data_IF_864464807475
#
_entry.id   IF_864464807475
#
_cell.length_a   1.000
_cell.length_b   1.000
_cell.length_c   1.000
_cell.angle_alpha   90.00
_cell.angle_beta   90.00
_cell.angle_gamma   90.00
#
_symmetry.space_group_name_H-M   'P 1'
#
loop_
_entity.id
_entity.type
_entity.pdbx_description
1 polymer ?
#
# COMPACT_ATOMS: atom_id res chain seq x y z
N UNK A 1 -18.10 -10.40 13.83
CA UNK A 1 -17.06 -9.41 12.96
C UNK A 1 -16.13 -10.42 12.04
N UNK A 2 -15.41 -9.46 11.42
CA UNK A 2 -15.31 -10.65 10.58
C UNK A 2 -13.84 -11.41 11.44
N UNK A 3 -13.91 -12.72 10.66
CA UNK A 3 -11.96 -13.06 11.33
C UNK A 3 -11.09 -12.61 10.50
N UNK A 4 -9.57 -13.00 10.93
CA UNK A 4 -8.20 -12.44 10.12
C UNK A 4 -8.05 -13.29 9.04
N UNK A 5 -7.86 -12.62 8.05
CA UNK A 5 -7.79 -13.33 6.68
C UNK A 5 -9.08 -12.81 5.82
N UNK A 6 -9.90 -12.46 6.03
CA UNK A 6 -11.36 -12.11 5.42
C UNK A 6 -11.02 -10.63 5.09
N UNK A 7 -11.02 -10.53 3.32
CA UNK A 7 -11.23 -9.00 2.50
C UNK A 7 -11.92 -8.59 3.48
N UNK A 8 -13.41 -8.86 4.09
CA UNK A 8 -14.25 -8.22 4.02
C UNK A 8 -13.82 -7.00 5.40
N UNK A 9 -12.72 -7.42 6.11
CA UNK A 9 -11.92 -6.14 6.94
C UNK A 9 -10.99 -5.21 6.55
N UNK A 10 -11.38 -5.02 4.96
CA UNK A 10 -11.18 -4.02 4.13
C UNK A 10 -12.60 -2.47 4.85
N UNK A 11 -13.18 -3.36 5.31
CA UNK A 11 -14.33 -2.42 5.13
C UNK A 11 -14.94 -1.89 7.08
N UNK A 12 -13.83 -2.55 7.74
CA UNK A 12 -14.08 -2.10 9.19
C UNK A 12 -13.19 -0.74 9.47
N UNK A 13 -13.84 -0.22 10.00
CA UNK A 13 -13.59 1.45 10.52
C UNK A 13 -11.92 1.53 10.59
N UNK A 14 -11.16 0.46 11.38
CA UNK A 14 -9.64 0.75 11.58
C UNK A 14 -8.88 0.51 9.85
N UNK A 15 -9.48 0.05 9.24
CA UNK A 15 -8.83 -0.59 7.54
C UNK A 15 -9.29 1.04 7.24
N UNK A 16 -10.54 0.96 7.17
CA UNK A 16 -10.69 2.82 6.15
C UNK A 16 -10.01 3.76 6.57
N UNK A 17 -10.01 3.71 7.92
CA UNK A 17 -8.80 5.05 8.84
C UNK A 17 -7.60 4.62 8.07
N UNK A 18 -7.16 3.46 7.90
CA UNK A 18 -5.29 3.32 7.54
C UNK A 18 -5.58 3.82 6.12
N UNK A 19 -6.67 3.23 5.46
CA UNK A 19 -6.38 3.51 3.99
C UNK A 19 -6.44 4.76 3.35
N UNK A 20 -7.36 5.37 4.44
CA UNK A 20 -7.07 7.24 4.07
C UNK A 20 -6.66 7.72 4.63
N UNK A 21 -5.48 7.54 5.34
CA UNK A 21 -4.64 8.31 6.07
C UNK A 21 -3.37 8.84 5.26
N UNK A 22 -2.78 9.42 5.54
CA UNK A 22 -1.43 9.96 5.62
C UNK A 22 0.02 9.24 5.31
N UNK A 23 -0.49 7.72 6.24
CA UNK A 23 0.73 6.77 6.88
C UNK A 23 1.07 6.43 5.53
N UNK A 24 2.52 6.22 5.19
CA UNK A 24 3.14 5.30 3.98
C UNK A 24 2.82 3.68 4.12
N UNK A 25 2.64 3.42 3.13
CA UNK A 25 2.35 2.27 3.11
C UNK A 25 4.00 1.44 3.10
N UNK A 26 4.06 0.97 3.57
CA UNK A 26 5.17 -0.38 3.78
C UNK A 26 5.19 -1.28 3.04
N UNK A 27 5.38 -1.65 1.44
CA UNK A 27 5.58 -2.56 0.56
C UNK A 27 6.74 -3.79 0.62
N UNK A 28 6.51 -4.97 1.19
CA UNK A 28 7.20 -5.90 1.27
C UNK A 28 7.50 -6.96 0.06
N UNK A 29 8.50 -7.43 -0.41
CA UNK A 29 8.67 -8.14 -1.63
C UNK A 29 9.51 -9.11 -1.32
N UNK A 30 9.66 -9.97 -2.62
CA UNK A 30 11.43 -10.84 -2.39
C UNK A 30 11.79 -11.02 -4.00
N UNK A 31 13.28 -10.13 -3.66
CA UNK A 31 14.26 -10.24 -4.20
C UNK A 31 14.37 -11.38 -5.18
N UNK A 32 14.96 -11.42 -6.19
CA UNK A 32 15.35 -11.98 -6.99
C UNK A 32 16.14 -13.79 -6.28
N UNK A 33 17.23 -12.75 -5.48
CA UNK A 33 17.99 -13.90 -4.90
C UNK A 33 17.18 -14.76 -3.67
N UNK A 34 15.49 -14.66 -3.49
CA UNK A 34 14.93 -15.15 -2.33
C UNK A 34 14.95 -14.03 -1.03
N UNK A 35 15.97 -13.13 -1.00
CA UNK A 35 15.97 -12.53 0.18
C UNK A 35 14.65 -11.33 0.09
N UNK A 36 14.32 -11.07 1.45
CA UNK A 36 13.31 -10.09 1.44
C UNK A 36 13.44 -8.79 1.65
N UNK A 37 12.43 -7.61 0.84
CA UNK A 37 12.97 -6.36 0.64
C UNK A 37 11.65 -6.00 1.44
N UNK A 38 11.72 -4.72 2.00
CA UNK A 38 10.42 -3.68 2.44
C UNK A 38 11.16 -2.36 2.05
N UNK A 39 10.10 -1.53 1.66
CA UNK A 39 10.61 -0.02 1.16
C UNK A 39 8.96 0.56 1.95
N UNK A 40 8.68 1.89 2.17
CA UNK A 40 8.31 3.17 2.48
C UNK A 40 7.37 3.59 1.13
N UNK A 41 6.19 3.33 0.68
CA UNK A 41 5.84 3.87 -0.31
C UNK A 41 4.48 4.86 -0.04
N UNK A 42 4.30 5.89 -0.58
CA UNK A 42 3.12 6.42 -1.33
C UNK A 42 1.80 5.23 -1.99
N UNK A 43 0.68 5.22 -1.39
CA UNK A 43 -0.27 4.92 -2.02
C UNK A 43 -1.45 5.19 -2.67
N UNK A 44 -2.52 4.88 -2.94
CA UNK A 44 -4.11 5.37 -3.37
C UNK A 44 -4.68 3.98 -2.82
N UNK A 45 -5.76 3.90 -2.39
CA UNK A 45 -6.90 2.78 -1.66
C UNK A 45 -8.14 3.12 -3.34
N UNK A 46 -8.49 1.91 -4.13
CA UNK A 46 -9.00 2.42 -5.26
C UNK A 46 -10.57 1.55 -5.15
N UNK A 47 -10.87 1.36 -3.30
CA UNK A 47 -11.65 0.18 -2.93
C UNK A 47 -12.31 -1.25 -3.15
N UNK A 48 -10.67 -1.17 -4.71
CA UNK A 48 -10.45 -2.87 -4.62
C UNK A 48 -8.73 -2.64 -4.68
N UNK A 49 -8.46 -2.38 -4.85
CA UNK A 49 -6.55 -2.43 -5.11
C UNK A 49 -5.56 -1.44 -3.90
N UNK A 50 -4.71 -1.76 -3.77
CA UNK A 50 -4.12 -0.87 -3.51
C UNK A 50 -3.09 -0.42 -4.59
N UNK A 51 -2.89 0.95 -4.70
CA UNK A 51 -1.93 1.30 -6.64
C UNK A 51 -1.14 2.12 -5.33
N UNK A 52 0.03 1.71 -6.17
CA UNK A 52 1.74 1.88 -5.88
C UNK A 52 1.78 2.37 -6.81
N UNK A 53 2.76 4.03 -7.15
CA UNK A 53 3.20 4.09 -8.46
C UNK A 53 4.86 3.99 -8.31
N UNK A 54 5.26 4.16 -9.26
CA UNK A 54 7.35 4.17 -9.56
C UNK A 54 8.17 4.29 -10.24
N UNK A 55 9.49 4.86 -10.55
CA UNK A 55 10.09 5.26 -11.66
C UNK A 55 10.49 3.77 -12.44
N UNK A 56 9.90 3.94 -13.59
CA UNK A 56 9.78 2.96 -14.87
C UNK A 56 11.48 1.61 -14.67
N UNK A 57 12.24 2.63 -13.74
CA UNK A 57 13.84 1.34 -13.61
C UNK A 57 13.64 1.03 -12.03
N UNK A 58 13.14 1.25 -11.48
CA UNK A 58 13.19 1.24 -9.84
C UNK A 58 13.35 -0.29 -10.00
N UNK A 59 14.26 -0.88 -9.40
CA UNK A 59 14.84 -2.11 -8.73
C UNK A 59 13.62 -3.22 -8.67
N UNK A 60 13.00 -2.89 -7.72
CA UNK A 60 11.81 -3.77 -7.64
C UNK A 60 10.91 -3.89 -8.60
N UNK A 61 10.47 -3.56 -9.71
CA UNK A 61 9.81 -3.88 -10.77
C UNK A 61 10.20 -4.96 -11.20
N UNK A 62 11.61 -5.43 -11.28
CA UNK A 62 12.28 -6.80 -11.74
C UNK A 62 11.86 -8.37 -11.20
N UNK A 63 12.02 -7.91 -9.51
CA UNK A 63 11.32 -8.46 -8.75
C UNK A 63 9.92 -9.03 -8.56
N UNK A 64 9.03 -7.59 -8.65
CA UNK A 64 7.49 -8.13 -8.86
C UNK A 64 7.03 -9.03 -10.10
N UNK A 65 8.29 -8.80 -10.89
CA UNK A 65 8.03 -9.35 -12.76
C UNK A 65 8.30 -10.81 -12.45
N UNK A 66 9.22 -11.10 -11.56
CA UNK A 66 9.86 -12.29 -11.15
C UNK A 66 8.77 -13.23 -9.94
N UNK A 67 8.32 -12.53 -9.14
CA UNK A 67 7.86 -13.10 -7.81
C UNK A 67 6.51 -11.80 -7.78
N UNK A 68 5.06 -12.27 -7.63
CA UNK A 68 4.12 -10.85 -7.74
C UNK A 68 3.55 -10.86 -6.26
N UNK A 69 3.79 -11.80 -5.73
CA UNK A 69 3.90 -12.15 -4.36
C UNK A 69 4.03 -10.80 -3.04
N UNK A 70 3.21 -10.21 -2.61
CA UNK A 70 3.74 -9.42 -1.70
C UNK A 70 2.99 -9.23 -0.48
N UNK A 71 3.56 -8.12 0.98
CA UNK A 71 2.63 -8.10 1.81
C UNK A 71 3.05 -6.82 2.19
N UNK A 72 1.89 -6.16 2.20
CA UNK A 72 1.55 -4.69 2.93
C UNK A 72 1.17 -4.63 4.02
N UNK A 73 2.17 -3.04 4.67
CA UNK A 73 1.65 -3.04 6.24
C UNK A 73 1.33 -1.68 6.17
N UNK A 74 0.14 -1.19 6.75
CA UNK A 74 0.10 0.55 6.96
C UNK A 74 -0.48 0.18 8.38
N UNK A 75 0.18 1.13 9.07
CA UNK A 75 -0.15 1.41 10.77
C UNK A 75 0.00 2.99 11.08
N UNK A 76 -0.32 3.42 12.45
CA UNK A 76 -0.08 4.11 12.86
C UNK A 76 0.76 3.96 14.49
N UNK A 77 1.06 5.52 14.46
CA UNK A 77 2.24 5.38 15.39
C UNK A 77 1.78 5.48 17.00
N UNK A 78 0.84 6.25 16.96
CA UNK A 78 -0.04 6.53 18.37
C UNK A 78 -0.57 5.06 18.97
N UNK A 79 -0.28 5.08 20.30
CA UNK A 79 -1.15 4.32 21.04
C UNK A 79 -2.37 4.53 21.25
N UNK A 80 -3.32 3.13 21.50
CA UNK A 80 -3.08 2.20 20.85
C UNK A 80 -2.51 2.25 19.30
N UNK A 81 -1.72 1.32 18.91
CA UNK A 81 -1.67 1.06 17.63
C UNK A 81 -2.79 0.17 17.17
N UNK A 82 -3.12 1.11 15.67
CA UNK A 82 -3.72 0.49 13.93
C UNK A 82 -2.60 -0.04 13.68
N UNK A 83 -2.90 -1.29 12.99
CA UNK A 83 -2.26 -2.05 11.73
C UNK A 83 -2.73 -2.51 11.01
N UNK A 84 -2.96 -2.37 9.63
CA UNK A 84 -3.38 -2.93 8.73
C UNK A 84 -2.40 -3.73 7.71
N UNK A 85 -2.57 -5.36 8.21
CA UNK A 85 -1.94 -6.24 7.30
C UNK A 85 -2.59 -6.57 6.03
N UNK A 86 -1.85 -6.68 5.26
CA UNK A 86 -2.35 -7.13 3.61
C UNK A 86 -0.98 -8.00 2.98
N UNK A 87 -2.07 -8.97 2.50
CA UNK A 87 -1.26 -10.19 1.55
C UNK A 87 -2.03 -10.00 0.30
N UNK A 88 -1.27 -9.86 -0.78
CA UNK A 88 -1.96 -10.11 -2.16
C UNK A 88 -0.68 -10.12 -3.16
N UNK A 89 -0.92 -9.58 -4.38
CA UNK A 89 -0.81 -9.57 -5.76
C UNK A 89 -0.38 -8.46 -6.47
N UNK A 90 1.16 -8.75 -6.88
CA UNK A 90 1.04 -7.15 -8.04
C UNK A 90 1.09 -7.24 -9.25
N UNK A 91 0.49 -6.28 -9.90
CA UNK A 91 0.16 -6.22 -11.51
C UNK A 91 0.92 -5.05 -11.53
N UNK A 92 2.18 -4.85 -12.27
CA UNK A 92 2.82 -3.97 -13.04
C UNK A 92 2.02 -3.43 -14.45
N UNK A 93 2.05 -1.81 -14.46
CA UNK A 93 1.74 -1.26 -15.80
C UNK A 93 2.13 -0.59 -15.84
N UNK A 94 3.16 0.04 -17.35
CA UNK A 94 3.72 1.18 -17.18
C UNK A 94 3.16 2.39 -18.18
N UNK A 95 3.29 3.29 -17.88
CA UNK A 95 2.58 4.48 -18.04
C UNK A 95 3.36 5.29 -18.71
N UNK A 96 2.74 6.32 -19.82
CA UNK A 96 3.76 7.17 -20.54
C UNK A 96 3.81 8.25 -19.35
N UNK A 97 2.61 8.32 -18.62
CA UNK A 97 2.50 10.22 -17.76
C UNK A 97 2.66 9.01 -16.09
N UNK A 98 2.40 10.34 -15.92
CA UNK A 98 1.85 10.56 -14.27
C UNK A 98 0.74 9.43 -13.94
N UNK A 99 1.15 8.15 -12.83
CA UNK A 99 -0.36 7.28 -12.48
C UNK A 99 -1.54 8.18 -12.02
N UNK A 100 -2.96 8.38 -12.15
CA UNK A 100 -3.79 8.89 -12.08
C UNK A 100 -4.09 8.86 -10.29
N UNK A 101 -3.86 7.64 -9.78
CA UNK A 101 -3.64 7.27 -8.44
C UNK A 101 -2.48 7.84 -7.70
N UNK A 102 -1.22 8.13 -8.64
CA UNK A 102 -0.30 9.08 -7.75
C UNK A 102 -0.86 10.18 -7.63
N UNK A 103 -1.49 10.88 -8.42
CA UNK A 103 -2.21 12.12 -8.42
C UNK A 103 -3.49 12.23 -7.02
N UNK A 104 -4.25 11.35 -7.12
CA UNK A 104 -4.87 11.47 -5.58
C UNK A 104 -4.12 10.79 -4.41
N UNK A 105 -2.96 10.13 -4.45
CA UNK A 105 -2.15 9.87 -3.24
C UNK A 105 -1.17 11.66 -3.19
N UNK A 106 -0.78 12.09 -4.41
CA UNK A 106 0.14 13.60 -3.89
C UNK A 106 -0.93 14.77 -3.18
N UNK A 107 -2.20 14.32 -3.87
CA UNK A 107 -3.12 15.25 -2.99
C UNK A 107 -3.68 14.70 -1.38
N UNK A 108 -3.03 13.85 -1.37
CA UNK A 108 -3.87 13.24 0.48
C UNK A 108 -2.74 13.66 0.60
N UNK A 109 -1.33 13.09 0.49
CA UNK A 109 -0.22 13.55 1.86
C UNK A 109 0.49 14.77 1.78
N UNK A 110 0.43 15.72 0.32
CA UNK A 110 1.04 17.12 0.53
C UNK A 110 0.02 18.26 0.27
N UNK A 111 -1.36 17.73 0.46
CA UNK A 111 -2.32 18.69 0.47
C UNK A 111 -3.29 19.32 -0.80
N UNK A 112 -4.30 19.95 -1.20
CA UNK A 112 -5.02 20.19 -2.52
C UNK A 112 -4.14 20.92 -3.21
N UNK A 113 -3.09 21.91 -2.46
CA UNK A 113 -2.10 22.57 -3.55
C UNK A 113 -1.03 22.18 -4.17
N UNK A 114 -0.31 21.37 -2.69
CA UNK A 114 1.00 21.27 -3.00
C UNK A 114 1.01 19.68 -3.94
N UNK A 115 0.09 19.29 -3.95
CA UNK A 115 -0.45 17.78 -4.33
C UNK A 115 -0.42 17.77 -5.71
N UNK A 116 -1.40 18.55 -6.37
CA UNK A 116 -1.08 18.71 -8.02
C UNK A 116 0.02 19.46 -8.56
N UNK A 117 0.32 20.59 -7.32
CA UNK A 117 1.80 21.49 -8.14
C UNK A 117 2.97 20.33 -8.18
N UNK A 118 3.25 19.30 -7.24
CA UNK A 118 3.94 18.33 -7.42
C UNK A 118 3.87 17.44 -8.52
N UNK A 119 2.71 16.90 -8.48
CA UNK A 119 2.44 16.23 -10.09
C UNK A 119 2.99 16.98 -11.40
N UNK A 120 2.52 18.07 -11.35
CA UNK A 120 2.78 18.97 -12.63
C UNK A 120 4.42 19.03 -12.84
N UNK A 121 5.13 19.09 -11.84
CA UNK A 121 6.35 18.98 -12.21
C UNK A 121 6.98 17.92 -12.62
N UNK A 122 6.01 16.50 -12.30
CA UNK A 122 6.31 15.10 -13.30
C UNK A 122 5.68 14.81 -14.48
N UNK A 123 4.69 15.71 -15.03
CA UNK A 123 3.93 15.60 -16.19
C UNK A 123 4.92 15.08 -17.47
N UNK A 124 4.23 14.58 -17.94
CA UNK A 124 5.00 13.56 -18.98
C UNK A 124 6.59 12.77 -18.65
N UNK A 125 6.76 12.28 -17.11
CA UNK A 125 7.35 11.45 -17.17
C UNK A 125 6.97 9.41 -16.84
N UNK A 126 7.09 8.78 -17.49
CA UNK A 126 6.22 7.97 -17.39
C UNK A 126 7.04 6.94 -16.32
N UNK A 127 5.77 6.69 -16.10
CA UNK A 127 5.66 5.37 -14.33
C UNK A 127 5.57 4.10 -14.45
N UNK A 128 5.52 3.28 -13.82
CA UNK A 128 4.96 1.99 -13.37
C UNK A 128 3.99 2.29 -12.38
N UNK A 129 2.67 1.73 -13.05
CA UNK A 129 1.57 1.74 -11.60
C UNK A 129 1.57 -0.03 -11.27
N UNK A 130 1.64 0.25 -10.04
CA UNK A 130 1.74 -1.50 -9.37
C UNK A 130 0.34 -1.18 -8.91
N UNK A 131 -0.61 -2.17 -8.89
CA UNK A 131 -1.84 -2.80 -8.26
C UNK A 131 -1.35 -3.95 -7.56
N UNK A 132 -2.23 -3.93 -6.23
CA UNK A 132 -2.39 -4.74 -5.96
C UNK A 132 -3.41 -5.30 -5.46
N UNK A 133 -4.13 -6.51 -5.84
CA UNK A 133 -5.17 -7.51 -5.28
C UNK A 133 -4.87 -7.98 -3.97
N UNK A 134 -5.64 -7.75 -2.88
CA UNK A 134 -5.62 -8.23 -1.55
C UNK A 134 -6.09 -9.80 -1.82
N UNK A 135 -5.44 -10.79 -0.73
CA UNK A 135 -5.77 -11.77 -0.93
C UNK A 135 -6.17 -12.44 0.31
N UNK A 136 -5.54 -12.17 1.25
CA UNK A 136 -5.69 -11.87 3.00
C UNK A 136 -5.65 -10.67 3.59
N UNK A 137 -6.19 -10.28 4.15
CA UNK A 137 -6.32 -8.75 4.95
C UNK A 137 -6.16 -9.19 7.09
N UNK A 138 -5.53 -8.55 7.48
CA UNK A 138 -5.38 -8.42 9.16
C UNK A 138 -5.38 -7.25 9.93
N UNK A 139 -5.88 -6.95 11.04
CA UNK A 139 -6.02 -5.78 11.79
C UNK A 139 -5.47 -6.43 13.06
N UNK A 140 -4.94 -5.67 13.93
CA UNK A 140 -4.88 -5.11 15.24
C UNK A 140 -4.92 -3.77 15.38
N UNK A 141 -5.52 -3.87 16.85
CA UNK A 141 -5.81 -2.38 17.26
C UNK A 141 -5.61 -2.09 18.69
N UNK A 142 -4.62 -3.32 19.10
CA UNK A 142 -4.17 -3.65 20.83
C UNK A 142 -5.49 -3.42 21.47
N UNK A 143 -6.43 -3.10 21.12
CA UNK A 143 -7.76 -2.86 22.37
C UNK A 143 -8.57 -4.38 22.36
N UNK A 144 -9.17 -4.49 20.85
CA UNK A 144 -9.68 -5.78 20.49
C UNK A 144 -9.27 -7.23 19.81
N UNK A 145 -8.07 -6.19 19.22
CA UNK A 145 -7.70 -7.30 18.42
C UNK A 145 -6.24 -7.08 18.86
N UNK A 146 -5.76 -8.56 19.06
CA UNK A 146 -4.49 -8.56 19.59
C UNK A 146 -3.27 -9.71 18.23
N UNK A 147 -2.23 -9.35 18.66
CA UNK A 147 -1.53 -10.67 17.65
C UNK A 147 -1.71 -11.95 18.79
N UNK A 148 -2.14 -13.01 17.77
CA UNK A 148 -2.46 -14.44 18.10
C UNK A 148 -1.43 -15.27 19.02
N UNK A 149 -0.79 -14.87 19.41
CA UNK A 149 0.22 -15.27 20.53
C UNK A 149 0.22 -14.23 21.90
N UNK A 150 -0.91 -13.01 21.44
CA UNK A 150 -1.13 -12.34 23.01
C UNK A 150 -1.88 -13.03 23.50
N UNK A 151 -2.51 -13.99 24.47
CA UNK A 151 -4.09 -14.37 25.00
C UNK A 151 -3.91 -13.27 26.88
N UNK A 152 -4.65 -12.34 26.40
CA UNK A 152 -5.17 -11.86 27.60
C UNK A 152 -5.99 -12.00 28.30
#
# INVERSE_FOLDING_TARGET
MAQQGSLELLNDPVAKALLGSVNPARLAYTWMDGSPRVVPIWFHWTGEHIVLASPVKAPKLRALAADPQVAVTIDDNAWPYKVLLIRGRANVEMLDDVAPEYELAATRYFGPEQGPNWVNTLRGTPMARIAITPSWVGILDFQTRFPSALTL
#
